data_IF_546737832955
#
_entry.id   IF_546737832955
#
_cell.length_a   1.000
_cell.length_b   1.000
_cell.length_c   1.000
_cell.angle_alpha   90.00
_cell.angle_beta   90.00
_cell.angle_gamma   90.00
#
_symmetry.space_group_name_H-M   'P 1'
#
loop_
_entity.id
_entity.type
_entity.pdbx_description
1 polymer ?
#
# COMPACT_ATOMS: atom_id res chain seq x y z
N UNK A 1 -17.84 26.75 50.62
CA UNK A 1 -17.02 26.88 49.70
C UNK A 1 -17.44 26.01 48.84
N UNK A 2 -17.28 26.68 47.53
CA UNK A 2 -17.83 26.43 46.84
C UNK A 2 -17.38 25.91 45.55
N UNK A 3 -17.31 25.23 44.21
CA UNK A 3 -16.83 24.97 43.86
C UNK A 3 -16.54 25.41 42.74
N UNK A 4 -14.62 25.44 41.59
CA UNK A 4 -14.18 26.30 41.47
C UNK A 4 -15.15 26.06 39.44
N UNK A 5 -15.18 27.65 39.08
CA UNK A 5 -15.83 27.81 38.04
C UNK A 5 -14.87 27.45 36.34
N UNK A 6 -15.51 26.67 35.62
CA UNK A 6 -15.38 25.52 34.53
C UNK A 6 -15.16 27.09 33.90
N UNK A 7 -13.45 26.96 32.64
CA UNK A 7 -13.44 27.91 31.65
C UNK A 7 -13.19 27.28 30.97
N UNK A 8 -14.41 26.78 29.46
CA UNK A 8 -13.82 26.15 28.47
C UNK A 8 -13.03 27.05 27.48
N UNK A 9 -11.74 26.62 27.04
CA UNK A 9 -10.97 27.14 26.11
C UNK A 9 -10.91 26.54 25.00
N UNK A 10 -12.43 26.96 24.08
CA UNK A 10 -12.35 26.19 22.84
C UNK A 10 -11.51 26.81 21.98
N UNK A 11 -10.37 26.30 21.68
CA UNK A 11 -9.22 26.66 20.52
C UNK A 11 -9.32 25.55 19.71
N UNK A 12 -10.40 24.77 19.55
CA UNK A 12 -9.32 24.07 18.15
C UNK A 12 -10.03 24.25 16.86
N UNK A 13 -10.76 25.40 16.03
CA UNK A 13 -11.11 25.81 15.30
C UNK A 13 -9.45 25.85 14.10
N UNK A 14 -8.72 24.67 14.14
CA UNK A 14 -7.91 24.70 13.42
C UNK A 14 -8.27 24.21 11.74
N UNK A 15 -9.01 25.01 11.02
CA UNK A 15 -9.53 24.98 9.61
C UNK A 15 -8.51 25.41 8.30
N UNK A 16 -7.90 23.72 8.44
CA UNK A 16 -7.35 23.77 7.70
C UNK A 16 -7.96 23.02 6.48
N UNK A 17 -7.92 23.94 5.72
CA UNK A 17 -8.16 24.31 4.50
C UNK A 17 -7.83 23.09 3.63
N UNK A 18 -8.16 21.93 3.45
CA UNK A 18 -8.17 20.67 2.39
C UNK A 18 -7.70 21.38 0.81
N UNK A 19 -6.90 21.96 0.83
CA UNK A 19 -6.16 22.79 -0.04
C UNK A 19 -5.15 21.67 -1.17
N UNK A 20 -6.58 21.21 -1.79
CA UNK A 20 -5.84 20.58 -3.11
C UNK A 20 -4.75 21.00 -3.58
N UNK A 21 -4.09 20.12 -4.29
CA UNK A 21 -2.44 20.43 -4.57
C UNK A 21 -1.51 20.02 -3.90
N UNK A 22 -1.15 18.66 -3.89
CA UNK A 22 0.06 18.34 -3.28
C UNK A 22 0.55 17.19 -5.12
N UNK A 23 1.36 17.56 -5.99
CA UNK A 23 1.84 17.12 -6.91
C UNK A 23 1.65 15.66 -6.59
N UNK A 24 1.45 15.01 -7.43
CA UNK A 24 1.91 13.32 -7.22
C UNK A 24 2.84 13.22 -6.97
N UNK A 25 2.84 12.72 -5.48
CA UNK A 25 4.72 12.20 -4.73
C UNK A 25 4.34 11.29 -6.07
N UNK A 26 5.18 11.35 -6.90
CA UNK A 26 6.33 10.96 -8.17
C UNK A 26 7.06 9.54 -7.30
N UNK A 27 7.08 8.66 -6.34
CA UNK A 27 7.77 8.34 -5.83
C UNK A 27 8.33 7.39 -6.49
N UNK A 28 9.99 7.02 -6.69
CA UNK A 28 10.88 6.21 -7.32
C UNK A 28 10.09 4.54 -8.09
N UNK A 29 9.18 4.56 -7.31
CA UNK A 29 8.43 2.66 -7.53
C UNK A 29 7.13 3.52 -8.65
N UNK A 30 6.73 4.51 -8.80
CA UNK A 30 5.18 4.94 -9.70
C UNK A 30 6.40 4.81 -10.91
N UNK A 31 7.47 4.70 -11.75
CA UNK A 31 7.74 4.05 -13.01
C UNK A 31 8.35 2.73 -12.90
N UNK A 32 7.76 2.16 -11.58
CA UNK A 32 9.06 0.68 -12.06
C UNK A 32 7.64 -0.55 -12.76
N UNK A 33 7.38 -1.05 -13.46
CA UNK A 33 7.09 -2.24 -13.89
C UNK A 33 6.97 -3.53 -13.37
N UNK A 34 5.87 -3.47 -12.91
CA UNK A 34 5.74 -5.00 -12.37
C UNK A 34 5.67 -5.74 -12.96
N UNK A 35 5.61 -7.34 -12.75
CA UNK A 35 5.59 -8.70 -13.46
C UNK A 35 5.06 -9.83 -12.18
N UNK A 36 3.91 -10.51 -12.73
CA UNK A 36 3.50 -11.69 -11.93
C UNK A 36 4.04 -12.85 -12.41
N UNK A 37 3.94 -14.13 -11.42
CA UNK A 37 4.13 -15.25 -11.70
C UNK A 37 3.48 -15.93 -10.94
N UNK A 38 2.55 -17.22 -11.45
CA UNK A 38 2.02 -18.25 -10.69
C UNK A 38 2.71 -19.76 -11.11
N UNK A 39 3.04 -20.02 -9.83
CA UNK A 39 4.08 -21.04 -9.49
C UNK A 39 2.59 -22.41 -9.31
N UNK A 40 2.45 -22.98 -10.00
CA UNK A 40 1.77 -24.16 -9.48
C UNK A 40 2.47 -25.54 -9.03
N UNK A 41 1.90 -26.28 -7.79
CA UNK A 41 2.28 -27.08 -7.39
C UNK A 41 1.77 -28.25 -6.35
N UNK A 42 2.00 -29.45 -6.74
CA UNK A 42 0.86 -30.68 -7.16
C UNK A 42 0.62 -31.00 -5.64
N UNK A 43 1.38 -30.50 -3.93
CA UNK A 43 0.65 -31.03 -2.77
C UNK A 43 0.56 -29.63 -2.04
N UNK A 44 0.75 -28.54 -2.95
CA UNK A 44 0.58 -27.49 -2.21
C UNK A 44 0.04 -26.78 -3.15
N UNK A 45 -0.95 -25.25 -2.58
CA UNK A 45 -1.81 -24.25 -3.22
C UNK A 45 -1.02 -23.30 -4.09
N UNK A 46 -1.21 -22.78 -5.15
CA UNK A 46 -0.70 -21.99 -6.25
C UNK A 46 0.34 -20.99 -5.39
N UNK A 47 1.55 -20.96 -5.60
CA UNK A 47 2.12 -19.32 -4.79
C UNK A 47 2.41 -18.63 -6.23
N UNK A 48 1.77 -17.25 -5.67
CA UNK A 48 1.71 -15.86 -6.98
C UNK A 48 2.69 -14.99 -6.35
N UNK A 49 4.00 -14.86 -7.13
CA UNK A 49 4.78 -13.79 -7.13
C UNK A 49 5.35 -12.84 -7.75
N UNK A 50 4.97 -11.50 -6.93
CA UNK A 50 5.35 -9.87 -7.89
C UNK A 50 6.55 -9.38 -7.11
N UNK A 51 7.33 -9.09 -8.30
CA UNK A 51 8.51 -8.40 -8.34
C UNK A 51 8.88 -7.13 -9.32
N UNK A 52 9.43 -6.32 -8.90
CA UNK A 52 9.65 -5.41 -10.53
C UNK A 52 10.38 -5.70 -11.61
N UNK A 53 10.33 -5.76 -12.89
CA UNK A 53 10.54 -6.06 -13.96
C UNK A 53 12.13 -5.22 -13.87
N UNK A 54 12.99 -5.79 -14.32
CA UNK A 54 14.11 -5.10 -15.13
C UNK A 54 15.39 -4.63 -14.01
N UNK A 55 14.89 -5.16 -12.72
CA UNK A 55 16.25 -5.47 -11.61
C UNK A 55 16.59 -6.40 -11.94
N UNK A 56 18.48 -6.42 -11.35
CA UNK A 56 19.06 -7.42 -10.93
C UNK A 56 18.68 -8.58 -10.35
N UNK A 57 18.98 -10.02 -10.32
CA UNK A 57 18.97 -10.91 -9.39
C UNK A 57 19.39 -10.59 -7.18
N UNK A 58 20.43 -9.63 -7.71
CA UNK A 58 20.43 -9.54 -6.01
C UNK A 58 19.45 -8.47 -5.63
N UNK A 59 18.96 -7.69 -6.55
CA UNK A 59 18.29 -6.80 -5.73
C UNK A 59 16.36 -7.34 -6.04
N UNK A 60 16.28 -8.18 -6.43
CA UNK A 60 15.06 -9.05 -6.54
C UNK A 60 14.46 -9.80 -5.38
N UNK A 61 15.81 -10.47 -4.72
CA UNK A 61 15.72 -10.98 -3.71
C UNK A 61 15.09 -10.34 -2.07
N UNK A 62 15.11 -8.69 -2.11
CA UNK A 62 14.81 -8.19 -1.04
C UNK A 62 13.51 -7.50 -1.39
N UNK A 63 12.56 -7.63 -2.56
CA UNK A 63 11.70 -6.49 -3.47
C UNK A 63 10.79 -7.28 -3.97
N UNK A 64 10.56 -8.24 -3.60
CA UNK A 64 9.66 -9.39 -4.24
C UNK A 64 8.07 -9.67 -2.79
N UNK A 65 7.18 -9.74 -3.46
CA UNK A 65 6.15 -10.14 -2.54
C UNK A 65 5.45 -11.61 -3.11
N UNK A 66 5.44 -12.95 -2.25
CA UNK A 66 4.78 -14.05 -2.57
C UNK A 66 3.10 -14.14 -1.81
N UNK A 67 2.19 -14.70 -2.05
CA UNK A 67 1.17 -15.03 -1.71
C UNK A 67 0.56 -16.78 -2.56
N UNK A 68 -0.23 -17.20 -1.17
CA UNK A 68 -0.70 -18.84 -1.55
C UNK A 68 -2.12 -18.29 -2.57
N UNK A 69 -2.23 -19.09 -3.27
CA UNK A 69 -3.95 -19.26 -4.10
C UNK A 69 -4.72 -19.15 -3.05
N UNK A 70 -5.97 -18.01 -3.26
CA UNK A 70 -7.33 -17.64 -2.34
C UNK A 70 -6.82 -16.25 -1.92
N UNK A 71 -5.26 -16.08 -1.66
CA UNK A 71 -5.15 -14.57 -0.76
C UNK A 71 -4.33 -13.25 -1.58
N UNK A 72 -4.86 -13.86 -3.39
CA UNK A 72 -4.76 -13.22 -4.97
C UNK A 72 -6.04 -13.51 -5.59
N UNK A 73 -6.11 -12.06 -6.21
CA UNK A 73 -7.31 -12.12 -6.94
C UNK A 73 -7.41 -11.60 -8.26
N UNK A 74 -7.82 -11.78 -9.41
CA UNK A 74 -7.68 -11.38 -10.98
C UNK A 74 -8.26 -9.64 -10.96
N UNK A 75 -7.60 -9.26 -11.70
CA UNK A 75 -7.96 -7.75 -11.82
C UNK A 75 -9.10 -7.54 -13.02
N UNK A 76 -9.10 -8.74 -13.65
CA UNK A 76 -10.30 -8.76 -14.77
C UNK A 76 -11.19 -9.05 -14.14
N UNK A 77 -11.24 -10.17 -12.81
CA UNK A 77 -12.71 -10.44 -12.01
C UNK A 77 -13.09 -9.07 -11.34
N UNK A 78 -12.41 -7.87 -10.93
CA UNK A 78 -13.09 -6.96 -10.42
C UNK A 78 -13.87 -5.83 -11.18
N UNK A 79 -14.63 -5.92 -12.40
CA UNK A 79 -15.47 -5.44 -12.84
C UNK A 79 -16.78 -5.29 -12.66
#
# INVERSE_FOLDING_TARGET
MEETPLRHDDTDAMTTTTTERQGRNVSPADDLEYTAIVAPYDDAPDECTIFPAGLSEDELVTTWISAQEGSYVSLDEMV
#
